data_IF_205469441272
#
_entry.id   IF_205469441272
#
_cell.length_a   1.000
_cell.length_b   1.000
_cell.length_c   1.000
_cell.angle_alpha   90.00
_cell.angle_beta   90.00
_cell.angle_gamma   90.00
#
_symmetry.space_group_name_H-M   'P 1'
#
loop_
_entity.id
_entity.type
_entity.pdbx_description
1 polymer ?
#
# COMPACT_ATOMS: atom_id res chain seq x y z
N UNK A 1 -34.30 2.51 15.76
CA UNK A 1 -33.70 2.87 14.65
C UNK A 1 -32.66 1.84 14.68
N UNK A 2 -32.59 1.17 13.40
CA UNK A 2 -31.18 0.56 13.54
C UNK A 2 -30.06 1.32 14.42
N UNK A 3 -29.20 0.22 14.64
CA UNK A 3 -27.96 0.23 15.49
C UNK A 3 -27.08 1.00 14.06
N UNK A 4 -26.45 2.00 13.88
CA UNK A 4 -25.75 2.72 12.98
C UNK A 4 -24.47 2.03 12.31
N UNK A 5 -24.18 0.80 13.64
CA UNK A 5 -23.36 -0.13 12.78
C UNK A 5 -23.98 -1.07 11.50
N UNK A 6 -25.64 -1.39 11.87
CA UNK A 6 -25.96 -2.59 11.37
C UNK A 6 -26.17 -1.88 9.08
N UNK A 7 -26.50 -0.64 9.45
CA UNK A 7 -26.03 -0.10 7.66
C UNK A 7 -24.80 -0.39 6.88
N UNK A 8 -23.88 -0.80 7.64
CA UNK A 8 -22.54 -0.80 6.82
C UNK A 8 -22.15 -1.82 6.58
N UNK A 9 -22.97 -2.93 7.90
CA UNK A 9 -22.81 -4.22 7.67
C UNK A 9 -23.78 -4.85 7.15
N UNK A 10 -24.86 -4.24 6.73
CA UNK A 10 -25.88 -4.42 5.59
C UNK A 10 -25.55 -4.44 4.05
N UNK A 11 -25.08 -2.94 4.31
CA UNK A 11 -23.89 -2.72 3.08
C UNK A 11 -23.23 -3.76 2.32
N UNK A 12 -22.16 -4.09 3.25
CA UNK A 12 -21.61 -4.86 2.98
C UNK A 12 -21.99 -6.99 3.29
N UNK A 13 -22.86 -6.72 3.76
CA UNK A 13 -23.08 -8.18 3.34
C UNK A 13 -23.80 -8.46 2.15
N UNK A 14 -24.58 -6.90 1.73
CA UNK A 14 -25.08 -6.95 0.26
C UNK A 14 -23.77 -7.54 -0.98
N UNK A 15 -22.67 -6.56 -0.53
CA UNK A 15 -22.05 -6.45 -1.39
C UNK A 15 -21.09 -8.32 -2.18
N UNK A 16 -20.88 -8.89 -0.46
CA UNK A 16 -20.82 -10.11 -0.18
C UNK A 16 -21.50 -11.33 -1.35
N UNK A 17 -23.03 -10.95 -0.57
CA UNK A 17 -24.20 -11.77 -1.41
C UNK A 17 -24.40 -11.87 -2.69
N UNK A 18 -23.54 -10.45 -3.57
CA UNK A 18 -23.59 -10.57 -4.88
C UNK A 18 -21.77 -11.10 -5.60
N UNK A 19 -21.26 -11.57 -4.87
CA UNK A 19 -19.99 -12.00 -5.02
C UNK A 19 -19.01 -10.81 -5.56
N UNK A 20 -19.21 -9.69 -4.79
CA UNK A 20 -18.36 -8.55 -5.27
C UNK A 20 -16.84 -9.16 -4.09
N UNK A 21 -17.33 -9.73 -2.98
CA UNK A 21 -16.18 -9.39 -1.86
C UNK A 21 -16.14 -11.13 -1.65
N UNK A 22 -15.28 -12.04 -1.02
CA UNK A 22 -15.46 -13.36 -0.60
C UNK A 22 -15.99 -12.91 1.32
N UNK A 23 -14.86 -11.75 2.29
CA UNK A 23 -15.19 -11.13 3.51
C UNK A 23 -15.02 -9.75 3.56
N UNK A 24 -14.89 -9.18 4.94
CA UNK A 24 -14.58 -7.99 5.23
C UNK A 24 -14.32 -7.73 6.59
N UNK A 25 -13.66 -6.34 6.95
CA UNK A 25 -13.61 -6.48 8.68
C UNK A 25 -13.08 -4.75 7.99
N UNK A 26 -14.30 -4.18 8.82
CA UNK A 26 -14.19 -2.65 8.82
C UNK A 26 -14.29 -2.17 10.06
N UNK A 27 -13.96 -0.91 10.48
CA UNK A 27 -13.58 0.11 11.65
C UNK A 27 -14.07 1.46 11.23
N UNK A 28 -14.77 1.70 11.92
CA UNK A 28 -14.97 3.47 11.84
C UNK A 28 -14.96 3.95 13.16
N UNK A 29 -14.01 4.92 13.31
CA UNK A 29 -13.90 6.12 14.78
C UNK A 29 -13.53 7.16 14.53
N UNK A 30 -13.53 7.64 15.67
CA UNK A 30 -13.15 9.40 16.71
C UNK A 30 -12.53 9.28 17.29
N UNK A 31 -11.34 10.26 17.08
CA UNK A 31 -10.54 10.64 18.68
C UNK A 31 -10.33 9.40 19.79
N UNK A 32 -10.11 8.24 18.87
CA UNK A 32 -9.06 6.95 19.27
C UNK A 32 -10.29 5.82 19.54
N UNK A 33 -11.55 6.62 19.62
CA UNK A 33 -12.82 5.60 19.82
C UNK A 33 -13.17 4.77 18.76
N UNK A 34 -13.59 3.64 19.05
CA UNK A 34 -14.51 2.94 17.86
C UNK A 34 -15.57 2.88 18.11
N UNK A 35 -16.40 3.54 17.36
CA UNK A 35 -17.88 3.92 17.13
C UNK A 35 -18.54 2.79 16.36
N UNK A 36 -17.79 2.26 15.50
CA UNK A 36 -18.51 1.24 14.96
C UNK A 36 -17.66 -0.38 14.01
N UNK A 37 -17.71 -1.34 14.37
CA UNK A 37 -17.00 -2.23 13.74
C UNK A 37 -17.47 -3.62 13.56
N UNK A 38 -16.83 -4.29 12.62
CA UNK A 38 -17.34 -5.56 12.22
C UNK A 38 -16.68 -6.59 11.38
N UNK A 39 -16.76 -7.97 11.09
CA UNK A 39 -16.37 -8.86 10.29
C UNK A 39 -17.47 -9.50 9.72
N UNK A 40 -17.48 -9.72 8.14
CA UNK A 40 -18.31 -10.20 7.52
C UNK A 40 -17.93 -11.23 7.11
N UNK A 41 -18.71 -12.31 6.55
CA UNK A 41 -18.16 -13.31 5.12
C UNK A 41 -17.24 -14.07 5.54
N UNK A 42 -16.51 -14.29 4.45
CA UNK A 42 -15.07 -15.39 4.72
C UNK A 42 -14.13 -15.15 4.47
N UNK A 43 -12.93 -15.31 5.39
CA UNK A 43 -11.21 -14.91 5.65
C UNK A 43 -10.77 -16.19 4.14
N UNK A 44 -11.37 -17.17 4.12
CA UNK A 44 -10.82 -18.17 3.33
C UNK A 44 -12.24 -18.99 3.07
N UNK A 45 -13.00 -18.72 1.44
CA UNK A 45 -13.17 -19.66 0.69
C UNK A 45 -12.52 -20.99 0.13
N UNK A 46 -10.96 -20.88 -0.23
CA UNK A 46 -10.67 -22.38 -0.85
C UNK A 46 -9.16 -22.27 -0.18
N UNK A 47 -8.86 -23.36 0.54
CA UNK A 47 -9.33 -24.66 0.14
C UNK A 47 -10.58 -25.13 1.01
N UNK A 48 -10.93 -24.59 2.09
CA UNK A 48 -11.91 -24.34 2.79
C UNK A 48 -12.82 -23.12 3.36
N UNK A 49 -14.38 -23.33 4.17
CA UNK A 49 -14.38 -22.23 4.48
C UNK A 49 -14.63 -21.79 5.52
N UNK A 50 -13.14 -20.43 5.95
CA UNK A 50 -13.55 -19.97 7.18
C UNK A 50 -13.89 -18.56 7.42
N UNK A 51 -14.93 -18.37 7.82
CA UNK A 51 -15.79 -17.52 8.40
C UNK A 51 -14.34 -16.00 8.99
N UNK A 52 -14.82 -15.08 8.80
CA UNK A 52 -13.77 -13.60 8.82
C UNK A 52 -14.33 -13.16 10.24
N UNK A 53 -14.12 -12.90 10.79
CA UNK A 53 -13.73 -12.84 12.58
C UNK A 53 -13.09 -10.60 12.55
N UNK A 54 -13.37 -10.21 13.95
CA UNK A 54 -12.37 -9.27 14.07
C UNK A 54 -10.74 -9.50 14.67
N UNK A 55 -10.65 -10.48 14.89
CA UNK A 55 -9.19 -11.10 14.84
C UNK A 55 -8.54 -11.54 13.03
N UNK A 56 -9.11 -11.61 12.58
CA UNK A 56 -9.21 -11.85 11.03
C UNK A 56 -7.63 -10.89 10.40
N UNK A 57 -6.50 -11.82 10.30
CA UNK A 57 -5.50 -10.70 9.76
C UNK A 57 -5.72 -10.88 8.26
N UNK A 58 -5.52 -9.83 7.73
CA UNK A 58 -5.51 -9.43 6.00
C UNK A 58 -3.87 -8.71 5.78
N UNK A 59 -3.52 -9.30 4.37
CA UNK A 59 -2.54 -8.37 3.52
C UNK A 59 -3.40 -6.80 3.12
N UNK A 60 -2.48 -6.06 4.13
CA UNK A 60 -2.46 -4.55 3.53
C UNK A 60 -2.07 -4.03 2.49
N UNK A 61 -1.20 -5.20 2.14
CA UNK A 61 -0.84 -4.73 0.46
C UNK A 61 -0.26 -3.14 0.44
N UNK A 62 -0.39 -2.19 -0.26
CA UNK A 62 0.26 -1.08 -0.38
C UNK A 62 -0.33 -0.14 0.48
N UNK A 63 -1.15 -0.29 1.41
CA UNK A 63 -1.00 0.17 2.94
C UNK A 63 0.21 0.39 3.77
N UNK A 64 0.90 -1.01 3.25
CA UNK A 64 2.55 -0.78 3.79
C UNK A 64 3.48 0.42 3.60
N UNK A 65 2.51 1.20 2.60
CA UNK A 65 3.93 2.45 2.30
C UNK A 65 3.25 3.36 3.42
N UNK A 66 2.38 3.84 3.59
CA UNK A 66 2.11 5.04 4.35
C UNK A 66 2.28 4.52 5.89
N UNK A 67 1.77 3.14 6.33
CA UNK A 67 1.71 2.60 7.77
C UNK A 67 2.93 2.63 8.54
N UNK A 68 3.74 1.99 7.65
CA UNK A 68 5.40 1.61 7.48
C UNK A 68 6.64 2.74 7.15
N UNK A 69 6.51 2.50 6.08
CA UNK A 69 7.64 2.80 5.29
C UNK A 69 7.58 4.97 5.18
N UNK A 70 6.79 5.25 5.05
CA UNK A 70 6.81 6.43 5.16
C UNK A 70 6.80 7.29 6.19
N UNK A 71 6.31 6.40 7.68
CA UNK A 71 6.28 6.78 8.89
C UNK A 71 7.51 6.84 9.49
N UNK A 72 8.26 5.78 9.37
CA UNK A 72 9.40 5.43 9.80
C UNK A 72 10.75 6.28 8.79
N UNK A 73 10.65 6.64 7.18
CA UNK A 73 11.57 7.72 6.81
C UNK A 73 11.24 8.98 7.58
N UNK A 74 10.05 9.80 7.71
CA UNK A 74 9.63 10.39 8.27
C UNK A 74 10.27 11.13 10.01
N UNK A 75 9.81 9.54 10.83
CA UNK A 75 11.10 9.49 12.18
C UNK A 75 11.99 9.56 12.01
N UNK A 76 12.74 8.68 11.04
CA UNK A 76 14.48 9.01 10.71
C UNK A 76 14.77 10.16 10.22
N UNK A 77 14.05 11.37 9.51
CA UNK A 77 14.45 12.66 9.28
C UNK A 77 13.97 13.73 10.49
N UNK A 78 13.49 13.31 11.39
CA UNK A 78 13.22 13.68 12.88
C UNK A 78 14.33 14.18 13.63
N UNK A 79 14.95 12.75 13.43
CA UNK A 79 16.46 12.59 14.13
C UNK A 79 17.53 12.75 13.53
N UNK A 80 17.33 13.62 12.22
CA UNK A 80 18.49 14.36 11.79
C UNK A 80 19.29 13.08 10.36
N UNK A 81 18.94 11.78 10.49
CA UNK A 81 19.72 10.58 9.95
C UNK A 81 19.38 10.86 8.51
N UNK A 82 17.61 11.59 8.37
CA UNK A 82 17.61 11.19 6.58
C UNK A 82 17.62 12.94 6.49
N UNK A 83 17.41 13.54 5.33
CA UNK A 83 17.31 14.35 4.86
C UNK A 83 16.04 13.89 3.27
N UNK A 84 14.67 14.74 3.64
CA UNK A 84 14.11 14.56 2.57
C UNK A 84 14.05 15.10 1.48
N UNK A 85 14.68 16.25 1.66
CA UNK A 85 14.99 16.67 0.20
C UNK A 85 16.52 16.53 -0.46
N UNK A 86 17.01 15.32 0.35
CA UNK A 86 18.70 14.83 -0.37
C UNK A 86 17.88 14.29 -1.56
N UNK A 87 19.00 13.81 -2.66
CA UNK A 87 19.52 12.89 -3.59
C UNK A 87 19.49 11.54 -2.90
N UNK A 88 18.91 10.74 -3.59
CA UNK A 88 18.28 9.31 -3.86
C UNK A 88 19.76 8.89 -3.46
N UNK A 89 20.53 9.48 -4.62
CA UNK A 89 22.26 8.56 -4.71
C UNK A 89 23.13 8.89 -3.57
N UNK A 90 23.02 9.90 -2.63
CA UNK A 90 23.09 9.92 -1.69
C UNK A 90 22.78 8.83 -0.66
N UNK A 91 22.15 7.88 -0.73
CA UNK A 91 21.73 7.01 0.41
C UNK A 91 21.79 5.35 -0.88
N UNK A 92 21.58 5.89 -2.23
CA UNK A 92 21.54 4.28 -2.99
C UNK A 92 22.67 4.87 -4.09
N UNK A 93 24.45 4.47 -3.97
CA UNK A 93 24.90 4.64 -4.91
C UNK A 93 24.29 3.86 -6.72
N UNK A 94 23.98 3.16 -6.58
CA UNK A 94 23.13 2.88 -7.87
C UNK A 94 22.90 4.26 -8.82
N UNK A 95 21.95 5.02 -8.32
CA UNK A 95 21.00 5.96 -8.66
C UNK A 95 22.05 7.41 -8.99
N UNK A 96 23.27 7.10 -9.34
CA UNK A 96 24.60 7.85 -9.84
C UNK A 96 24.08 8.44 -10.95
N UNK A 97 23.23 7.78 -11.86
CA UNK A 97 23.27 7.76 -13.14
C UNK A 97 22.59 9.46 -13.42
N UNK A 98 23.26 10.17 -14.90
CA UNK A 98 22.74 11.30 -15.12
C UNK A 98 21.33 11.83 -14.58
N UNK A 99 20.19 10.56 -14.92
CA UNK A 99 18.85 11.20 -15.80
C UNK A 99 17.81 11.30 -14.16
N UNK A 100 19.06 10.08 -13.08
CA UNK A 100 18.20 9.57 -11.49
C UNK A 100 18.91 9.99 -10.21
N UNK A 101 20.49 10.97 -10.93
CA UNK A 101 20.97 11.29 -10.07
C UNK A 101 20.17 12.57 -8.66
N UNK A 102 19.27 13.06 -9.43
CA UNK A 102 18.64 14.32 -8.69
C UNK A 102 17.04 14.13 -8.35
N UNK A 103 17.04 12.53 -8.33
CA UNK A 103 15.53 12.13 -8.07
C UNK A 103 16.15 12.20 -6.32
N UNK A 104 14.53 12.70 -5.70
CA UNK A 104 14.97 13.26 -4.05
C UNK A 104 14.10 12.19 -2.94
N UNK A 105 13.67 12.25 -2.01
CA UNK A 105 13.08 11.11 -1.40
C UNK A 105 11.77 12.12 -0.93
N UNK A 106 11.49 12.76 -1.32
CA UNK A 106 10.12 13.50 -1.30
C UNK A 106 9.82 13.02 -2.15
N UNK A 107 10.48 12.93 -3.47
CA UNK A 107 9.52 12.57 -4.86
C UNK A 107 9.68 11.45 -4.90
N UNK A 108 10.09 10.22 -3.70
CA UNK A 108 9.75 8.76 -3.89
C UNK A 108 8.25 8.45 -3.15
N UNK A 109 8.29 10.15 -2.07
CA UNK A 109 7.39 9.63 -1.34
C UNK A 109 6.15 10.68 -1.53
N UNK A 110 5.92 10.76 -2.38
CA UNK A 110 4.66 12.01 -3.66
C UNK A 110 4.53 11.05 -4.66
N UNK A 111 4.97 10.36 -4.56
CA UNK A 111 5.01 9.21 -6.66
C UNK A 111 5.46 10.25 -7.83
N UNK A 112 6.56 11.43 -7.52
CA UNK A 112 6.90 12.47 -8.46
C UNK A 112 8.13 12.52 -8.77
N UNK A 113 8.69 11.09 -8.58
CA UNK A 113 10.01 10.82 -9.42
C UNK A 113 10.37 10.74 -10.79
N UNK A 114 9.28 10.13 -11.48
CA UNK A 114 9.04 10.04 -12.78
C UNK A 114 9.06 8.09 -12.90
N UNK A 115 9.66 7.45 -11.82
CA UNK A 115 9.53 6.12 -11.92
C UNK A 115 8.34 5.40 -12.22
N UNK A 116 8.27 4.06 -13.47
CA UNK A 116 7.38 3.67 -13.79
C UNK A 116 6.50 2.78 -12.33
N UNK A 117 4.77 2.66 -12.64
CA UNK A 117 4.39 2.28 -11.75
C UNK A 117 4.75 0.81 -10.86
N UNK A 118 5.28 0.43 -11.77
CA UNK A 118 5.08 -1.40 -11.37
C UNK A 118 6.51 -2.26 -12.58
N UNK A 119 7.27 -2.97 -12.06
CA UNK A 119 8.18 -4.13 -12.91
C UNK A 119 8.14 -5.17 -12.42
N UNK A 120 8.61 -6.18 -12.91
CA UNK A 120 8.62 -7.81 -12.41
C UNK A 120 9.83 -7.86 -11.94
N UNK A 121 10.28 -7.02 -10.57
CA UNK A 121 11.98 -6.80 -10.44
C UNK A 121 12.33 -8.63 -10.14
N UNK A 122 11.72 -9.26 -9.70
CA UNK A 122 11.68 -10.62 -9.55
C UNK A 122 12.32 -11.86 -10.80
N UNK A 123 12.21 -10.53 -12.30
CA UNK A 123 12.63 -11.67 -13.83
C UNK A 123 13.78 -10.56 -13.60
N UNK A 124 13.61 -9.51 -13.06
CA UNK A 124 15.20 -8.60 -13.35
C UNK A 124 16.12 -8.58 -12.28
N UNK A 125 16.22 -8.77 -11.18
CA UNK A 125 17.12 -9.53 -10.00
C UNK A 125 17.05 -10.40 -9.96
N UNK A 126 18.30 -11.18 -9.85
CA UNK A 126 18.93 -12.86 -8.93
C UNK A 126 18.50 -12.52 -7.62
N UNK A 127 19.04 -11.74 -6.84
CA UNK A 127 19.12 -11.67 -5.20
C UNK A 127 18.02 -10.19 -5.00
N UNK A 128 17.28 -10.39 -3.76
CA UNK A 128 17.21 -9.24 -3.38
C UNK A 128 18.17 -7.90 -3.30
N UNK A 129 19.46 -8.54 -2.50
CA UNK A 129 20.42 -7.41 -2.96
C UNK A 129 20.61 -6.80 -4.41
N UNK A 130 19.87 -7.69 -5.19
CA UNK A 130 20.24 -6.52 -6.64
C UNK A 130 19.04 -5.93 -6.62
N UNK A 131 17.99 -5.80 -6.48
CA UNK A 131 16.74 -4.62 -6.71
C UNK A 131 16.98 -3.69 -7.30
N UNK A 132 17.63 -3.07 -6.03
CA UNK A 132 17.97 -1.37 -6.20
C UNK A 132 18.78 -1.03 -7.93
N UNK A 133 19.57 -2.03 -7.83
CA UNK A 133 20.47 -2.23 -9.40
C UNK A 133 19.60 -2.71 -10.59
N UNK A 134 18.78 -3.24 -10.14
CA UNK A 134 17.58 -3.31 -11.54
C UNK A 134 16.32 -2.29 -11.65
N UNK A 135 15.79 -1.87 -10.56
CA UNK A 135 15.23 -0.30 -10.39
C UNK A 135 16.38 0.83 -11.40
N UNK A 136 17.57 0.92 -10.76
CA UNK A 136 18.01 2.13 -11.55
C UNK A 136 18.64 1.77 -13.05
N UNK A 137 18.05 1.06 -13.50
CA UNK A 137 18.31 0.32 -14.82
C UNK A 137 16.80 1.05 -15.79
N UNK A 138 15.78 1.13 -15.07
CA UNK A 138 14.53 1.17 -15.31
C UNK A 138 14.42 2.81 -15.78
N UNK A 139 14.09 2.87 -17.07
CA UNK A 139 13.72 4.32 -17.95
C UNK A 139 12.49 4.95 -17.27
N UNK A 140 12.64 6.14 -17.14
CA UNK A 140 11.63 7.40 -16.86
C UNK A 140 10.42 6.86 -16.96
N UNK A 141 9.64 7.26 -17.25
CA UNK A 141 7.80 7.81 -17.64
C UNK A 141 8.43 8.95 -18.49
N UNK A 142 7.98 9.40 -19.36
CA UNK A 142 7.69 10.66 -19.81
C UNK A 142 7.51 11.73 -19.58
N UNK A 143 7.77 12.90 -19.02
CA UNK A 143 7.27 13.53 -18.18
C UNK A 143 6.88 14.85 -18.99
N UNK A 144 5.73 15.62 -18.58
CA UNK A 144 5.08 16.82 -19.23
C UNK A 144 6.06 17.95 -20.04
N UNK A 145 6.10 18.12 -21.00
CA UNK A 145 7.09 19.51 -21.66
C UNK A 145 6.39 20.22 -20.52
N UNK A 146 7.50 21.24 -19.81
CA UNK A 146 7.64 22.63 -19.28
C UNK A 146 7.64 22.34 -17.41
N UNK A 147 8.51 21.65 -17.30
CA UNK A 147 8.54 21.16 -16.06
C UNK A 147 7.86 21.00 -14.98
N UNK A 148 6.32 20.67 -15.50
CA UNK A 148 5.44 20.14 -14.03
C UNK A 148 5.84 18.67 -14.46
N UNK A 149 6.08 18.30 -12.70
CA UNK A 149 6.53 16.31 -12.90
C UNK A 149 5.09 16.32 -12.52
N UNK A 150 4.64 14.93 -13.18
CA UNK A 150 3.82 14.19 -13.06
C UNK A 150 3.69 13.25 -12.09
N UNK A 151 2.34 13.03 -11.43
CA UNK A 151 2.42 12.11 -10.17
C UNK A 151 2.36 10.54 -10.72
N UNK A 152 2.91 10.12 -10.90
CA UNK A 152 2.76 8.33 -11.14
C UNK A 152 3.00 7.37 -9.79
N UNK A 153 1.89 7.13 -9.35
CA UNK A 153 1.83 6.05 -8.24
C UNK A 153 2.86 5.23 -9.12
N UNK A 154 4.28 4.75 -8.11
CA UNK A 154 5.16 4.06 -8.50
C UNK A 154 5.42 3.23 -7.00
N UNK A 155 5.12 1.39 -7.43
CA UNK A 155 5.71 0.75 -6.21
C UNK A 155 7.13 0.61 -6.18
N UNK A 156 7.97 0.98 -7.33
CA UNK A 156 9.22 0.76 -7.29
C UNK A 156 9.96 2.20 -5.85
N UNK A 157 8.98 3.29 -6.02
CA UNK A 157 9.13 4.12 -4.91
C UNK A 157 9.33 3.81 -3.58
N UNK A 158 8.77 3.16 -2.99
CA UNK A 158 8.53 2.60 -1.84
C UNK A 158 9.36 1.09 -1.32
N UNK A 159 9.67 0.62 -2.78
CA UNK A 159 11.06 -0.51 -2.58
C UNK A 159 11.83 0.43 -2.79
N UNK A 160 12.57 1.22 -3.20
CA UNK A 160 13.86 1.91 -2.69
C UNK A 160 13.73 3.00 -1.61
N UNK A 161 12.27 3.36 -0.65
CA UNK A 161 13.06 3.93 0.50
C UNK A 161 12.66 2.86 1.72
N UNK A 162 12.17 1.39 0.86
CA UNK A 162 12.40 0.58 2.39
C UNK A 162 14.09 0.33 2.47
N UNK A 163 14.82 0.03 1.01
CA UNK A 163 16.19 -0.29 1.07
C UNK A 163 17.11 0.96 1.65
N UNK A 164 16.63 2.27 0.97
CA UNK A 164 17.24 3.61 2.18
C UNK A 164 17.51 3.20 4.12
N UNK A 165 16.15 2.51 4.18
CA UNK A 165 16.09 2.43 5.78
C UNK A 165 16.97 1.77 6.12
N UNK A 166 17.23 0.28 5.46
CA UNK A 166 17.94 -0.28 5.38
C UNK A 166 19.26 0.10 5.32
N UNK A 167 19.68 0.40 4.68
CA UNK A 167 21.02 1.10 4.24
C UNK A 167 21.49 2.11 5.05
N UNK A 168 20.75 3.05 5.77
CA UNK A 168 20.97 3.74 6.85
C UNK A 168 20.91 3.58 8.11
N UNK A 169 20.33 2.38 8.59
CA UNK A 169 20.21 1.83 9.59
C UNK A 169 20.59 0.25 10.05
N UNK A 170 21.17 0.18 9.17
CA UNK A 170 22.00 -1.32 8.79
C UNK A 170 20.93 -3.09 9.79
N UNK A 171 19.49 -2.49 9.58
CA UNK A 171 18.74 -3.48 10.35
C UNK A 171 17.71 -3.53 8.85
N UNK A 172 16.97 -4.73 9.01
CA UNK A 172 16.08 -5.34 8.45
C UNK A 172 14.49 -4.33 8.75
N UNK A 173 14.09 -3.86 7.22
CA UNK A 173 12.64 -3.38 7.47
C UNK A 173 11.91 -3.44 8.15
N UNK A 174 11.86 -5.20 8.56
CA UNK A 174 10.56 -5.86 9.84
C UNK A 174 11.19 -5.44 10.73
N UNK A 175 12.35 -5.73 11.18
CA UNK A 175 12.64 -5.48 12.50
C UNK A 175 12.91 -4.43 12.84
N UNK A 176 13.00 -3.26 11.80
CA UNK A 176 12.87 -1.41 12.14
C UNK A 176 11.33 -1.35 12.46
N UNK A 177 10.24 -2.09 11.81
CA UNK A 177 8.97 -1.88 11.63
C UNK A 177 8.32 -2.05 13.52
N UNK A 178 8.80 -3.09 13.39
CA UNK A 178 8.72 -4.02 14.92
C UNK A 178 9.40 -3.20 16.32
N UNK A 179 10.31 -2.83 16.18
CA UNK A 179 10.81 -1.74 17.17
C UNK A 179 10.50 -0.11 16.97
N UNK A 180 10.41 0.33 15.93
CA UNK A 180 9.91 1.61 15.99
C UNK A 180 8.62 1.88 16.06
N UNK A 181 7.66 1.22 15.30
CA UNK A 181 6.24 1.12 15.10
C UNK A 181 5.47 0.05 16.06
N UNK A 182 5.53 -0.89 15.61
CA UNK A 182 5.03 -2.18 16.26
C UNK A 182 4.77 -2.30 18.23
N UNK A 183 5.65 -1.99 18.58
CA UNK A 183 6.13 -2.30 20.08
C UNK A 183 6.03 -1.34 20.72
N UNK A 184 6.24 0.29 20.12
CA UNK A 184 5.15 1.20 20.99
C UNK A 184 4.28 1.39 20.95
N UNK A 185 3.42 1.17 19.87
CA UNK A 185 2.22 0.90 19.55
C UNK A 185 1.49 -0.36 20.43
N UNK A 186 1.85 -1.46 20.68
CA UNK A 186 1.34 -2.89 21.35
C UNK A 186 0.73 -3.56 20.37
N UNK A 187 1.26 -3.55 19.26
CA UNK A 187 0.46 -4.34 18.12
C UNK A 187 0.70 -5.23 18.14
N UNK A 188 0.24 -6.31 18.48
CA UNK A 188 0.11 -8.19 18.22
C UNK A 188 0.06 -8.37 17.30
N UNK A 189 -0.61 -8.52 16.78
CA UNK A 189 -1.28 -8.91 15.55
C UNK A 189 -0.96 -8.30 14.33
N UNK A 190 0.28 -7.43 14.08
CA UNK A 190 0.88 -6.98 13.00
C UNK A 190 2.07 -6.87 13.01
N UNK A 191 2.60 -7.76 11.26
CA UNK A 191 3.56 -8.49 11.39
C UNK A 191 3.75 -8.36 9.57
N UNK A 192 5.24 -8.18 9.51
CA UNK A 192 5.54 -9.14 8.21
C UNK A 192 5.80 -10.33 8.29
N UNK A 193 6.00 -11.45 6.95
CA UNK A 193 6.08 -12.87 6.91
C UNK A 193 5.07 -13.67 8.16
N UNK A 194 3.55 -13.25 8.40
CA UNK A 194 3.47 -14.28 8.89
C UNK A 194 3.48 -15.77 9.20
N UNK A 195 3.49 -15.93 10.25
CA UNK A 195 4.01 -17.83 10.91
C UNK A 195 2.84 -18.27 9.81
N UNK A 196 3.50 -19.78 9.19
CA UNK A 196 2.81 -20.61 8.55
C UNK A 196 1.51 -21.03 9.36
N UNK A 197 2.04 -21.60 10.63
CA UNK A 197 0.17 -22.28 11.59
C UNK A 197 -0.47 -21.21 11.16
N UNK A 198 -0.28 -19.91 11.63
CA UNK A 198 -1.18 -18.52 11.98
C UNK A 198 -2.71 -19.15 10.93
N UNK A 199 -3.79 -19.71 11.35
CA UNK A 199 -4.94 -20.09 10.27
C UNK A 199 -5.91 -18.10 10.35
N UNK A 200 -5.73 -17.31 11.19
CA UNK A 200 -6.58 -16.29 11.57
C UNK A 200 -5.94 -15.28 10.04
N UNK A 201 -5.55 -15.65 9.24
CA UNK A 201 -4.83 -15.02 8.13
C UNK A 201 -6.50 -14.64 6.72
N UNK A 202 -6.82 -14.31 6.23
CA UNK A 202 -6.99 -14.26 5.31
C UNK A 202 -6.47 -14.26 3.76
N UNK A 203 -7.09 -15.39 3.02
CA UNK A 203 -6.49 -15.98 1.96
C UNK A 203 -6.46 -15.02 0.74
N UNK A 204 -5.85 -14.83 -0.08
CA UNK A 204 -5.54 -13.97 -1.23
C UNK A 204 -5.52 -15.17 -2.84
N UNK A 205 -5.33 -14.42 -3.60
CA UNK A 205 -5.52 -14.95 -4.68
C UNK A 205 -4.53 -16.82 -4.66
N UNK A 206 -5.48 -17.60 -5.61
CA UNK A 206 -4.93 -19.09 -5.80
C UNK A 206 -4.39 -18.84 -7.27
N UNK A 207 -2.97 -19.37 -6.67
CA UNK A 207 -2.17 -18.82 -8.01
C UNK A 207 -1.50 -17.46 -7.90
N UNK A 208 -0.85 -16.87 -9.07
CA UNK A 208 -0.67 -15.79 -9.06
C UNK A 208 -1.18 -15.22 -10.77
N UNK A 209 -2.36 -15.69 -11.60
CA UNK A 209 -2.90 -15.38 -12.73
C UNK A 209 -2.57 -14.20 -13.15
N UNK A 210 -3.26 -13.32 -12.11
CA UNK A 210 -2.93 -11.84 -12.68
C UNK A 210 -1.89 -11.17 -12.56
N UNK A 211 -0.92 -11.73 -11.77
CA UNK A 211 0.52 -11.17 -11.66
C UNK A 211 1.64 -11.71 -13.17
N UNK A 212 1.35 -12.82 -13.82
CA UNK A 212 1.51 -13.22 -15.44
C UNK A 212 0.99 -13.06 -15.87
N UNK A 213 -0.41 -12.34 -16.04
CA UNK A 213 -0.93 -11.47 -17.11
C UNK A 213 -0.30 -10.09 -17.18
N UNK A 214 -0.17 -9.58 -16.36
CA UNK A 214 0.90 -8.15 -15.75
C UNK A 214 2.21 -8.17 -16.65
N UNK A 215 3.16 -9.25 -16.06
CA UNK A 215 4.24 -9.04 -16.49
C UNK A 215 4.29 -9.81 -18.26
N UNK A 216 3.55 -10.76 -18.58
CA UNK A 216 3.15 -10.77 -20.01
C UNK A 216 3.22 -9.39 -20.66
N UNK A 217 2.02 -8.78 -20.15
CA UNK A 217 1.46 -7.46 -20.34
C UNK A 217 3.10 -6.00 -20.65
N UNK A 218 3.87 -6.54 -19.78
CA UNK A 218 4.75 -5.59 -19.81
C UNK A 218 6.03 -6.18 -20.47
N UNK A 219 6.46 -7.40 -20.69
CA UNK A 219 7.06 -7.55 -21.66
C UNK A 219 6.76 -8.29 -22.85
N UNK A 220 5.79 -7.39 -23.45
CA UNK A 220 5.24 -6.67 -24.62
C UNK A 220 5.23 -5.32 -24.60
N UNK A 221 5.25 -4.49 -24.02
CA UNK A 221 4.85 -3.13 -24.42
C UNK A 221 5.89 -2.20 -23.68
N UNK A 222 6.77 -2.56 -22.99
CA UNK A 222 7.91 -1.40 -22.19
C UNK A 222 9.27 -2.77 -22.71
N UNK A 223 10.51 -1.74 -22.67
CA UNK A 223 11.70 -1.85 -22.69
C UNK A 223 12.45 -1.92 -21.61
N UNK A 224 12.79 -3.48 -21.39
CA UNK A 224 13.43 -3.32 -20.02
C UNK A 224 15.55 -2.73 -20.25
N UNK A 225 15.61 -2.09 -19.64
CA UNK A 225 17.01 -1.44 -19.91
C UNK A 225 17.24 -0.81 -20.63
N UNK A 226 18.66 -0.16 -20.76
CA UNK A 226 18.98 1.22 -21.98
C UNK A 226 19.13 0.55 -23.04
N UNK A 227 18.72 -0.34 -23.74
CA UNK A 227 18.99 -0.75 -25.17
C UNK A 227 17.60 -0.68 -26.13
N UNK A 228 17.28 0.31 -26.85
CA UNK A 228 15.87 0.60 -27.58
C UNK A 228 15.38 -0.30 -28.87
N UNK A 229 16.35 -1.86 -28.61
CA UNK A 229 16.61 -2.72 -29.50
C UNK A 229 15.85 -3.97 -28.57
N UNK A 230 15.53 -3.73 -27.91
CA UNK A 230 14.79 -5.36 -27.12
C UNK A 230 13.22 -4.84 -27.03
N UNK A 231 12.52 -4.26 -27.52
CA UNK A 231 11.13 -4.05 -27.79
C UNK A 231 10.66 -5.71 -28.13
N UNK A 232 9.85 -6.04 -27.37
CA UNK A 232 9.06 -7.45 -27.89
C UNK A 232 9.72 -8.75 -28.34
N UNK A 233 10.99 -8.85 -27.50
CA UNK A 233 11.85 -10.42 -28.05
C UNK A 233 11.15 -11.16 -27.52
N UNK A 234 10.93 -12.34 -28.39
CA UNK A 234 10.81 -13.83 -27.89
C UNK A 234 11.43 -14.37 -27.24
N UNK A 235 12.30 -13.83 -26.33
CA UNK A 235 13.34 -14.11 -25.15
C UNK A 235 12.48 -13.71 -24.19
N UNK A 236 11.85 -12.81 -23.67
CA UNK A 236 11.12 -11.54 -22.65
C UNK A 236 9.49 -12.91 -22.59
N UNK A 237 9.14 -13.48 -23.08
CA UNK A 237 8.04 -14.21 -23.20
C UNK A 237 8.42 -15.22 -22.60
N UNK A 238 9.76 -16.13 -23.32
CA UNK A 238 10.34 -17.23 -22.60
C UNK A 238 11.10 -16.92 -21.37
N UNK A 239 11.67 -15.84 -20.73
CA UNK A 239 11.66 -15.45 -19.33
C UNK A 239 10.83 -15.66 -18.55
N UNK A 240 9.51 -15.09 -18.62
CA UNK A 240 7.99 -14.92 -17.98
C UNK A 240 7.62 -16.51 -18.19
N UNK A 241 7.86 -17.19 -19.21
CA UNK A 241 7.22 -18.78 -19.34
C UNK A 241 7.90 -19.51 -18.45
N UNK A 242 9.41 -19.01 -18.19
CA UNK A 242 10.30 -20.22 -17.26
C UNK A 242 10.35 -19.54 -15.86
N UNK A 243 9.66 -18.78 -15.62
CA UNK A 243 9.49 -18.15 -14.13
C UNK A 243 8.45 -19.39 -13.20
N UNK A 244 9.13 -19.41 -12.11
CA UNK A 244 8.26 -20.16 -11.34
C UNK A 244 6.92 -19.41 -10.45
N UNK A 245 5.86 -19.71 -11.42
CA UNK A 245 5.17 -19.32 -10.71
C UNK A 245 4.07 -19.89 -9.33
N UNK A 246 3.62 -19.22 -8.60
CA UNK A 246 2.85 -20.05 -7.08
C UNK A 246 1.19 -20.81 -8.29
N UNK A 247 1.03 -21.70 -7.60
CA UNK A 247 -0.20 -22.32 -8.03
C UNK A 247 -1.43 -22.98 -7.08
N UNK A 248 -0.93 -22.54 -6.14
CA UNK A 248 -1.36 -22.77 -4.55
C UNK A 248 -2.08 -21.50 -4.37
N UNK A 249 -3.36 -21.60 -3.66
CA UNK A 249 -3.60 -20.48 -2.64
C UNK A 249 -2.58 -19.72 -1.93
N UNK A 250 -2.50 -18.50 -2.30
CA UNK A 250 -1.81 -17.76 -1.23
C UNK A 250 -2.31 -17.63 0.01
N UNK A 251 -1.57 -17.94 0.43
CA UNK A 251 -2.40 -18.46 2.29
C UNK A 251 -1.19 -17.77 3.69
N UNK A 252 -1.18 -16.60 4.44
CA UNK A 252 0.15 -16.44 5.25
C UNK A 252 0.87 -16.34 4.48
N UNK A 253 0.77 -15.91 3.34
CA UNK A 253 2.16 -15.22 2.66
C UNK A 253 1.89 -13.66 1.76
N UNK A 254 2.29 -12.91 1.42
CA UNK A 254 2.37 -11.72 0.84
C UNK A 254 1.34 -12.22 -1.14
N UNK A 255 0.74 -11.47 -0.99
CA UNK A 255 0.50 -11.77 -2.50
C UNK A 255 1.50 -10.99 -3.35
N UNK A 256 2.11 -9.78 -3.20
CA UNK A 256 2.46 -9.06 -3.86
C UNK A 256 3.91 -9.83 -4.26
N UNK A 257 3.94 -10.43 -5.70
CA UNK A 257 5.28 -11.22 -6.29
C UNK A 257 6.26 -10.21 -6.00
N UNK A 258 6.95 -9.17 -5.96
CA UNK A 258 8.08 -8.42 -5.72
C UNK A 258 8.54 -8.51 -4.42
N UNK A 259 7.20 -8.15 -3.93
CA UNK A 259 7.63 -8.65 -1.85
C UNK A 259 7.73 -9.95 -1.93
N UNK A 260 7.17 -11.09 -2.06
CA UNK A 260 7.17 -12.31 -1.66
C UNK A 260 8.70 -12.61 -2.46
N UNK A 261 9.43 -11.93 -3.47
CA UNK A 261 11.03 -12.44 -3.91
C UNK A 261 11.80 -11.60 -2.97
N UNK A 262 11.11 -10.64 -2.29
CA UNK A 262 12.16 -10.01 -1.69
C UNK A 262 12.06 -10.61 0.20
N UNK A 263 11.40 -11.70 -0.25
CA UNK A 263 11.17 -12.52 1.35
C UNK A 263 10.13 -12.05 2.26
N UNK A 264 9.12 -11.67 1.61
CA UNK A 264 7.69 -11.27 2.28
C UNK A 264 8.05 -9.36 2.95
N UNK A 265 9.28 -8.89 2.75
CA UNK A 265 9.57 -7.80 3.52
C UNK A 265 10.00 -6.83 2.26
N UNK A 266 9.28 -5.79 2.32
CA UNK A 266 9.26 -4.50 1.31
C UNK A 266 8.49 -3.10 1.32
N UNK A 267 9.35 -2.38 1.50
CA UNK A 267 8.41 -0.87 2.05
C UNK A 267 7.31 -0.90 0.88
N UNK A 268 6.92 -1.53 -0.05
CA UNK A 268 5.80 -0.97 -0.66
C UNK A 268 4.49 -2.26 -0.48
N UNK A 269 4.51 -2.86 0.54
CA UNK A 269 3.96 -4.21 0.03
C UNK A 269 4.33 -5.22 1.31
N UNK A 270 3.41 -5.96 2.34
CA UNK A 270 4.04 -7.01 2.84
C UNK A 270 3.67 -7.02 4.34
N UNK A 271 2.76 -6.21 4.96
CA UNK A 271 2.69 -5.91 5.86
C UNK A 271 0.99 -6.18 5.84
N UNK A 272 0.91 -7.24 7.29
CA UNK A 272 -0.43 -7.56 7.74
C UNK A 272 -0.98 -7.16 8.76
N UNK A 273 -2.39 -7.21 8.94
CA UNK A 273 -2.66 -6.71 10.65
C UNK A 273 -4.23 -6.55 10.11
N UNK A 274 -4.84 -6.61 11.44
CA UNK A 274 -6.35 -6.45 11.79
C UNK A 274 -6.65 -5.07 11.36
N UNK A 275 -8.06 -4.74 11.09
CA UNK A 275 -8.71 -3.38 11.32
C UNK A 275 -8.50 -2.22 12.62
N UNK A 276 -8.72 -2.96 13.64
CA UNK A 276 -8.01 -2.58 15.08
C UNK A 276 -6.62 -2.03 15.15
N UNK A 277 -6.03 -2.81 14.65
CA UNK A 277 -4.33 -2.41 14.54
C UNK A 277 -3.77 -1.45 13.92
N UNK A 278 -4.99 -1.73 12.46
CA UNK A 278 -4.32 -0.32 10.60
C UNK A 278 -5.27 0.34 11.63
N UNK A 279 -6.37 0.91 12.40
CA UNK A 279 -6.88 2.08 13.07
C UNK A 279 -6.11 2.74 14.06
N UNK A 280 -5.37 1.86 14.94
CA UNK A 280 -4.30 2.78 15.77
C UNK A 280 -3.18 3.14 14.98
N UNK A 281 -2.60 2.15 14.02
CA UNK A 281 -1.52 2.74 13.49
C UNK A 281 -2.09 4.54 12.35
N UNK A 282 -2.95 4.26 11.88
CA UNK A 282 -3.76 5.30 10.95
C UNK A 282 -4.16 6.39 11.91
N UNK A 283 -3.96 6.33 13.17
CA UNK A 283 -4.36 7.65 14.41
C UNK A 283 -3.24 8.30 14.40
N UNK A 284 -1.48 7.50 14.20
CA UNK A 284 -0.25 8.79 13.74
C UNK A 284 -0.01 9.19 13.09
N UNK A 285 -1.18 9.58 12.03
CA UNK A 285 -0.83 10.40 10.83
C UNK A 285 -2.34 11.89 11.18
N UNK A 286 -2.60 11.93 12.62
CA UNK A 286 -3.63 12.30 13.05
C UNK A 286 -2.75 13.44 14.41
N UNK A 287 -3.49 14.78 14.78
CA UNK A 287 -2.93 15.00 16.41
C UNK A 287 -3.25 14.11 17.10
N UNK A 288 -1.97 14.45 18.17
CA UNK A 288 -1.83 13.43 19.29
C UNK A 288 -1.35 12.14 18.79
N UNK A 289 -0.15 12.46 17.88
CA UNK A 289 0.31 10.83 17.56
C UNK A 289 1.51 10.57 18.56
N UNK A 290 1.93 9.51 18.93
CA UNK A 290 2.69 9.09 19.66
C UNK A 290 4.23 8.52 18.66
N UNK A 291 3.80 8.91 17.50
CA UNK A 291 5.16 8.28 17.07
C UNK A 291 5.65 9.65 16.29
N UNK A 292 5.18 10.43 15.99
CA UNK A 292 5.01 11.69 15.06
C UNK A 292 5.99 12.86 16.26
N UNK A 293 6.27 13.63 15.76
CA UNK A 293 6.19 15.55 16.29
C UNK A 293 5.39 15.83 15.17
N UNK A 294 4.48 16.91 16.48
CA UNK A 294 3.31 17.59 15.85
C UNK A 294 3.28 18.51 14.31
N UNK A 295 5.00 18.63 14.59
CA UNK A 295 5.62 19.65 13.71
C UNK A 295 5.93 19.06 12.16
N UNK A 296 5.90 17.66 12.02
CA UNK A 296 6.05 16.59 10.90
C UNK A 296 4.62 16.29 10.22
N UNK A 297 3.40 17.05 11.33
CA UNK A 297 1.85 15.92 10.58
C UNK A 297 1.82 17.18 9.68
N UNK A 298 1.77 18.21 9.55
CA UNK A 298 2.23 18.93 7.75
C UNK A 298 2.26 18.19 6.59
N UNK A 299 3.49 17.05 6.66
CA UNK A 299 4.04 16.21 5.55
C UNK A 299 2.77 15.45 5.27
N UNK A 300 2.31 15.03 5.82
CA UNK A 300 1.45 14.11 5.84
C UNK A 300 -0.38 14.65 5.26
N UNK A 301 -0.30 16.14 5.48
CA UNK A 301 -1.99 16.53 5.27
C UNK A 301 -1.91 17.24 4.39
N UNK A 302 -1.03 18.29 4.24
CA UNK A 302 -0.52 19.27 2.97
C UNK A 302 -0.51 18.76 1.41
N UNK A 303 -0.91 19.42 0.77
CA UNK A 303 -0.86 18.93 -0.65
C UNK A 303 0.91 19.40 -1.06
N UNK A 304 1.24 18.30 -1.39
CA UNK A 304 3.24 18.30 -1.66
C UNK A 304 3.34 18.09 -3.13
N UNK A 305 2.45 18.32 -4.15
CA UNK A 305 1.81 18.15 -5.69
C UNK A 305 1.15 19.19 -6.27
N UNK A 306 1.03 20.57 -5.99
CA UNK A 306 0.27 21.26 -6.49
C UNK A 306 0.27 21.42 -7.97
N UNK A 307 -1.03 21.54 -9.01
CA UNK A 307 -0.87 21.91 -10.20
C UNK A 307 -0.72 20.18 -10.48
N UNK A 308 -0.49 19.55 -10.10
CA UNK A 308 -0.60 18.39 -10.67
C UNK A 308 -2.50 17.70 -10.21
N UNK A 309 -2.62 16.24 -11.32
CA UNK A 309 -3.90 15.72 -11.22
C UNK A 309 -4.58 15.36 -9.90
N UNK A 310 -3.52 14.72 -9.67
CA UNK A 310 -3.52 13.82 -8.42
C UNK A 310 -2.60 14.70 -7.33
N UNK A 311 -3.47 15.02 -6.18
CA UNK A 311 -3.09 15.91 -4.77
C UNK A 311 -2.68 15.05 -4.01
N UNK A 312 -1.11 14.81 -3.48
CA UNK A 312 -0.66 13.92 -2.83
C UNK A 312 -0.12 14.56 -1.62
N UNK A 313 -0.34 14.27 -0.17
CA UNK A 313 0.67 14.30 0.53
C UNK A 313 2.52 13.32 0.72
N UNK A 314 2.84 13.35 1.68
CA UNK A 314 3.68 12.29 2.07
C UNK A 314 2.53 11.19 2.02
N UNK A 315 2.62 9.64 0.89
CA UNK A 315 2.15 8.90 1.05
C UNK A 315 0.62 8.49 0.85
N UNK A 316 -0.05 9.32 0.90
CA UNK A 316 -1.57 9.76 1.14
C UNK A 316 -2.08 10.56 -0.26
N UNK A 317 -3.01 10.18 -0.46
CA UNK A 317 -3.51 10.64 -1.58
C UNK A 317 -5.03 11.76 -0.72
N UNK A 318 -4.84 12.80 -1.45
CA UNK A 318 -5.71 13.83 -0.71
C UNK A 318 -7.02 13.52 -1.73
N UNK A 319 -8.23 13.62 -0.73
CA UNK A 319 -9.83 13.58 -1.40
C UNK A 319 -10.14 14.48 -2.33
N UNK A 320 -9.30 16.08 -2.61
CA UNK A 320 -9.65 16.66 -3.62
C UNK A 320 -8.92 16.63 -4.78
N UNK A 321 -8.29 14.84 -5.03
CA UNK A 321 -7.67 13.95 -6.18
C UNK A 321 -9.22 13.91 -6.96
N UNK A 322 -9.51 14.47 -7.91
CA UNK A 322 -11.00 13.76 -8.94
C UNK A 322 -10.91 12.33 -9.17
N UNK A 323 -12.49 11.95 -9.32
CA UNK A 323 -12.65 10.20 -9.36
C UNK A 323 -11.72 9.18 -8.08
N UNK A 324 -10.94 9.84 -7.04
CA UNK A 324 -10.10 8.99 -6.15
C UNK A 324 -11.74 8.36 -5.06
N UNK A 325 -10.94 7.26 -4.32
CA UNK A 325 -11.79 6.45 -3.72
C UNK A 325 -12.83 7.04 -2.54
N UNK A 326 -12.00 8.57 -2.22
CA UNK A 326 -12.97 9.17 -0.95
C UNK A 326 -14.39 9.22 -0.99
N UNK A 327 -14.85 9.47 -2.29
CA UNK A 327 -15.89 9.73 -2.62
C UNK A 327 -16.62 11.32 -2.15
N UNK A 328 -17.91 11.60 -2.27
CA UNK A 328 -17.90 13.10 -1.70
C UNK A 328 -18.47 13.58 -0.37
N UNK A 329 -18.50 12.40 0.23
CA UNK A 329 -18.94 12.03 1.73
C UNK A 329 -17.44 13.03 2.65
N UNK A 330 -16.33 12.29 2.10
CA UNK A 330 -15.10 13.09 2.96
C UNK A 330 -14.79 14.52 2.36
N UNK A 331 -14.12 15.60 3.43
CA UNK A 331 -13.75 16.94 2.97
C UNK A 331 -12.26 16.51 1.85
N UNK A 332 -12.56 17.85 0.92
CA UNK A 332 -11.14 17.70 0.30
C UNK A 332 -9.84 17.38 1.00
N UNK A 333 -9.40 17.72 2.46
CA UNK A 333 -8.53 17.67 2.84
C UNK A 333 -8.34 16.43 3.66
N UNK A 334 -9.29 15.30 3.46
CA UNK A 334 -9.46 14.15 3.98
C UNK A 334 -7.73 12.96 3.29
N UNK A 335 -7.43 12.56 3.64
CA UNK A 335 -6.52 11.45 3.05
C UNK A 335 -6.49 10.11 3.11
N UNK A 336 -6.06 9.28 2.02
CA UNK A 336 -6.28 8.14 2.24
C UNK A 336 -5.20 6.98 1.06
N UNK A 337 -5.31 6.01 1.40
CA UNK A 337 -4.90 5.38 0.79
C UNK A 337 -5.38 4.08 0.39
N UNK A 338 -5.37 3.05 -1.13
CA UNK A 338 -5.82 1.94 -1.16
C UNK A 338 -5.05 0.43 -1.39
N UNK A 339 -5.36 -0.47 -0.59
CA UNK A 339 -4.52 -1.79 -1.25
C UNK A 339 -5.04 -2.25 -2.19
N UNK A 340 -3.95 -3.39 -2.72
CA UNK A 340 -4.46 -4.10 -4.11
C UNK A 340 -5.63 -5.03 -3.95
N UNK A 341 -5.39 -5.83 -2.68
CA UNK A 341 -6.32 -6.86 -2.10
C UNK A 341 -7.43 -6.32 -1.68
N UNK A 342 -8.12 -5.48 -1.79
CA UNK A 342 -8.89 -4.71 -1.30
C UNK A 342 -9.30 -3.67 -0.19
N UNK A 343 -8.22 -3.65 0.61
CA UNK A 343 -7.85 -2.81 1.82
C UNK A 343 -8.08 -1.33 1.69
N UNK A 344 -8.16 -0.68 2.36
CA UNK A 344 -8.36 1.11 2.45
C UNK A 344 -8.46 1.39 3.75
N UNK A 345 -7.43 2.79 3.76
CA UNK A 345 -7.85 3.88 5.22
C UNK A 345 -8.36 4.91 4.40
N UNK A 346 -9.24 5.79 5.14
CA UNK A 346 -9.52 7.57 4.73
C UNK A 346 -9.10 7.93 6.01
N UNK A 347 -8.72 9.30 6.39
CA UNK A 347 -9.43 10.02 7.82
C UNK A 347 -9.25 11.60 7.29
N UNK A 348 -10.17 12.18 8.07
CA UNK A 348 -10.13 13.46 8.16
C UNK A 348 -9.77 13.82 9.49
N UNK A 349 -8.37 14.16 9.07
CA UNK A 349 -7.46 15.19 10.30
C UNK A 349 -8.23 16.01 11.07
N UNK A 350 -8.89 17.02 10.33
CA UNK A 350 -9.94 17.74 11.50
C UNK A 350 -10.63 17.50 12.31
N UNK A 351 -11.62 16.34 11.86
CA UNK A 351 -12.65 16.03 12.75
C UNK A 351 -11.89 14.54 13.71
N UNK A 352 -10.26 14.13 13.28
CA UNK A 352 -9.87 12.97 14.25
C UNK A 352 -10.65 11.56 14.01
N UNK A 353 -11.27 11.76 12.51
CA UNK A 353 -11.89 10.37 11.76
C UNK A 353 -10.95 9.66 11.30
N UNK A 354 -11.10 8.46 11.50
CA UNK A 354 -10.15 7.09 10.80
C UNK A 354 -11.40 6.30 10.06
N UNK A 355 -11.30 5.35 9.06
CA UNK A 355 -12.22 4.29 8.60
C UNK A 355 -11.54 3.50 7.50
N UNK A 356 -11.34 2.44 8.45
CA UNK A 356 -10.48 1.15 7.54
C UNK A 356 -11.99 0.40 6.88
N UNK A 357 -11.08 -0.24 5.68
CA UNK A 357 -12.13 -1.42 5.03
C UNK A 357 -10.99 -2.23 5.12
N UNK A 358 -11.00 -3.28 5.36
CA UNK A 358 -9.75 -4.73 4.90
C UNK A 358 -11.01 -5.91 4.72
N UNK A 359 -10.69 -5.99 3.19
CA UNK A 359 -11.05 -6.74 2.27
C UNK A 359 -9.92 -8.30 1.95
N UNK A 360 -10.58 -9.36 0.98
CA UNK A 360 -9.76 -10.01 0.37
C UNK A 360 -9.95 -10.56 -0.79
N UNK A 361 -10.28 -9.11 -1.46
CA UNK A 361 -11.45 -9.20 -2.77
C UNK A 361 -11.14 -10.03 -4.08
N UNK A 362 -9.03 -9.93 -4.12
CA UNK A 362 -8.38 -10.84 -4.82
C UNK A 362 -8.97 -12.34 -4.54
N UNK A 363 -9.44 -12.71 -3.41
CA UNK A 363 -9.69 -14.24 -2.89
C UNK A 363 -10.92 -15.19 -3.83
N UNK A 364 -11.05 -16.18 -4.37
CA UNK A 364 -9.97 -16.77 -4.80
C UNK A 364 -9.62 -16.41 -5.92
N UNK A 365 -9.33 -15.23 -6.52
CA UNK A 365 -9.26 -14.64 -8.22
C UNK A 365 -9.49 -13.37 -7.79
N UNK A 366 -8.64 -12.48 -8.56
CA UNK A 366 -8.66 -11.24 -9.10
C UNK A 366 -9.99 -10.88 -9.99
N UNK A 367 -11.21 -10.33 -9.67
CA UNK A 367 -12.26 -10.62 -10.42
C UNK A 367 -12.14 -9.07 -11.10
N UNK A 368 -12.78 -8.17 -11.96
CA UNK A 368 -13.38 -7.21 -12.59
C UNK A 368 -14.51 -6.31 -11.85
N UNK A 369 -13.78 -6.34 -10.41
CA UNK A 369 -14.49 -5.62 -9.15
C UNK A 369 -14.30 -4.09 -9.28
N UNK A 370 -15.30 -3.06 -9.43
CA UNK A 370 -14.96 -1.95 -8.72
C UNK A 370 -14.73 -1.50 -7.93
N UNK A 371 -13.64 -2.05 -7.03
CA UNK A 371 -13.85 -1.44 -5.64
C UNK A 371 -13.65 -0.30 -5.14
N UNK A 372 -13.88 0.74 -6.11
CA UNK A 372 -13.53 2.43 -6.23
C UNK A 372 -14.95 2.36 -5.36
N UNK A 373 -16.01 2.16 -5.75
CA UNK A 373 -17.53 2.48 -6.03
C UNK A 373 -17.92 1.80 -4.46
N UNK A 374 -17.38 0.60 -3.91
CA UNK A 374 -17.56 -0.03 -2.95
C UNK A 374 -16.80 0.76 -1.84
N UNK A 375 -15.67 1.08 -1.81
CA UNK A 375 -14.67 2.16 -1.09
C UNK A 375 -15.97 3.37 -1.03
N UNK A 376 -15.79 4.16 -1.44
CA UNK A 376 -16.99 5.36 -1.73
C UNK A 376 -17.93 5.43 -0.80
N UNK A 377 -19.16 4.24 -1.55
CA UNK A 377 -20.71 3.94 -0.59
C UNK A 377 -19.33 3.42 1.39
N UNK A 378 -18.92 2.64 1.42
CA UNK A 378 -18.35 2.56 2.92
C UNK A 378 -17.95 3.62 3.37
N UNK A 379 -16.99 4.96 2.94
CA UNK A 379 -16.49 6.31 3.11
C UNK A 379 -18.08 6.88 3.23
N UNK A 380 -19.24 7.16 2.42
CA UNK A 380 -20.22 7.66 2.65
C UNK A 380 -21.19 7.49 3.97
N UNK A 381 -21.51 6.01 4.28
CA UNK A 381 -22.18 5.31 5.38
C UNK A 381 -21.09 5.41 6.71
N UNK A 382 -19.77 5.31 6.40
CA UNK A 382 -18.52 5.92 7.64
C UNK A 382 -19.27 7.01 8.10
N UNK A 383 -18.71 8.48 7.47
CA UNK A 383 -19.59 9.87 7.49
C UNK A 383 -20.75 9.65 8.40
N UNK A 384 -21.83 9.53 7.62
CA UNK A 384 -23.35 9.46 8.38
C UNK A 384 -23.34 8.66 9.30
N UNK A 385 -22.75 7.29 10.21
CA UNK A 385 -22.31 6.84 11.42
C UNK A 385 -21.60 7.78 12.14
N UNK A 386 -21.11 8.40 12.03
CA UNK A 386 -19.82 9.26 12.98
C UNK A 386 -20.68 10.61 12.91
N UNK A 387 -21.64 11.03 12.41
CA UNK A 387 -22.43 12.46 12.30
C UNK A 387 -23.65 12.12 13.08
N UNK A 388 -24.52 10.78 13.15
CA UNK A 388 -25.19 10.90 13.97
C UNK A 388 -25.79 10.57 15.32
N UNK A 389 -23.86 11.25 16.07
CA UNK A 389 -24.14 11.39 17.75
C UNK A 389 -23.11 12.51 17.84
#
# INVERSE_FOLDING_TARGET
MPNVSDIISSFLQSEIARGSLPGAQYLVGEDLRIIAEDALGLAVVEPEHIPATLDTIYDLASLTKPLVTALLVVRFAERGVLDLNAPLARYLVEFNDKDKREITLIQLMTHSSGLPNWRPLYLEAQTRADVPAAIARTLLEPQPPHGQREVIYSDLNYVLLGFVLERVTGERLDRLAEREIFEPLGLERTMFSPPELLREIAATEHGQEFELANAIADAETRSWGDTASFAASPYRRAVVSQAKWRKDVIWGEVHDGNANFMGGVAGHAGLFSTAREAFRMANQFLPGSELLKPESLHLFTGNLTPGCRTSRSIAWILAETPDCSAGPALPPTALGHNGFTGTSIWMDPHKRRVFVLLTNRVHPRVGAIDMREIRRRFNALAVETVSGF
#
